data_IF_694354863090
#
_entry.id   IF_694354863090
#
_cell.length_a   1.000
_cell.length_b   1.000
_cell.length_c   1.000
_cell.angle_alpha   90.00
_cell.angle_beta   90.00
_cell.angle_gamma   90.00
#
_symmetry.space_group_name_H-M   'P 1'
#
loop_
_entity.id
_entity.type
_entity.pdbx_description
1 polymer ?
#
# COMPACT_ATOMS: atom_id res chain seq x y z
N UNK A 1 -4.68 -13.34 -1.06
CA UNK A 1 -3.50 -12.75 -1.40
C UNK A 1 -3.53 -13.74 -2.52
N UNK A 2 -3.51 -12.67 -4.13
CA UNK A 2 -3.15 -13.40 -5.00
C UNK A 2 -1.37 -13.58 -5.28
N UNK A 3 -1.19 -12.42 -5.08
CA UNK A 3 0.85 -13.06 -4.90
C UNK A 3 1.44 -12.14 -3.56
N UNK A 4 2.52 -12.98 -3.48
CA UNK A 4 3.63 -12.66 -2.07
C UNK A 4 4.94 -12.89 -2.85
N UNK A 5 5.94 -12.01 -2.58
CA UNK A 5 7.54 -12.50 -2.58
C UNK A 5 8.33 -11.74 -2.22
N UNK A 6 9.11 -12.58 -0.96
CA UNK A 6 9.97 -12.37 -0.10
C UNK A 6 11.49 -11.83 -0.94
N UNK A 7 11.71 -11.10 -1.10
CA UNK A 7 13.28 -10.92 -2.15
C UNK A 7 14.15 -11.36 -1.17
N UNK A 8 15.78 -11.65 -1.48
CA UNK A 8 16.42 -12.13 -0.46
C UNK A 8 16.79 -10.96 0.54
N UNK A 9 16.98 -11.02 1.59
CA UNK A 9 18.06 -10.04 2.74
C UNK A 9 16.64 -9.41 3.37
N UNK A 10 14.82 -9.76 3.10
CA UNK A 10 14.14 -9.29 3.76
C UNK A 10 13.82 -9.97 4.83
N UNK A 11 13.27 -9.66 5.85
CA UNK A 11 13.21 -10.10 7.25
C UNK A 11 11.32 -10.74 7.23
N UNK A 12 11.27 -11.67 8.00
CA UNK A 12 10.07 -11.68 8.50
C UNK A 12 8.90 -10.11 9.01
N UNK A 13 9.90 -9.51 9.81
CA UNK A 13 9.09 -7.97 10.33
C UNK A 13 8.57 -6.99 8.97
N UNK A 14 8.74 -7.73 7.54
CA UNK A 14 8.88 -6.82 6.55
C UNK A 14 6.84 -7.45 5.98
N UNK A 15 7.27 -8.81 6.50
CA UNK A 15 5.63 -9.41 5.57
C UNK A 15 4.97 -8.58 6.70
N UNK A 16 5.01 -8.66 8.23
CA UNK A 16 3.93 -7.77 9.34
C UNK A 16 3.68 -6.76 8.80
N UNK A 17 5.26 -5.69 8.29
CA UNK A 17 4.57 -4.46 8.18
C UNK A 17 3.63 -4.30 6.91
N UNK A 18 3.65 -5.11 5.87
CA UNK A 18 3.27 -4.98 4.87
C UNK A 18 1.88 -5.79 5.20
N UNK A 19 0.94 -6.50 5.61
CA UNK A 19 0.07 -6.66 6.34
C UNK A 19 -0.51 -5.21 6.67
N UNK A 20 -0.13 -4.98 7.88
CA UNK A 20 -0.31 -3.69 8.92
C UNK A 20 -0.46 -2.76 7.61
N UNK A 21 0.21 -2.04 6.77
CA UNK A 21 -0.34 -1.06 5.81
C UNK A 21 -1.18 -1.70 5.09
N UNK A 22 -1.58 -2.81 4.68
CA UNK A 22 -2.30 -3.23 3.95
C UNK A 22 -3.69 -3.58 4.59
N UNK A 23 -4.09 -3.57 5.66
CA UNK A 23 -5.14 -3.65 6.38
C UNK A 23 -5.99 -2.16 6.25
N UNK A 24 -4.95 -1.11 6.50
CA UNK A 24 -5.22 0.18 6.12
C UNK A 24 -5.85 0.49 5.00
N UNK A 25 -5.47 -0.02 3.72
CA UNK A 25 -5.80 0.58 2.42
C UNK A 25 -7.34 -0.03 2.14
N UNK A 26 -6.94 -1.80 3.14
CA UNK A 26 -8.67 -2.08 2.45
C UNK A 26 -9.35 -1.51 3.51
N UNK A 27 -9.37 -1.11 4.66
CA UNK A 27 -10.25 -0.88 5.04
C UNK A 27 -10.66 0.89 4.29
N UNK A 28 -10.08 1.66 4.60
CA UNK A 28 -10.13 3.25 3.91
C UNK A 28 -9.72 3.27 2.69
N UNK A 29 -9.39 2.50 1.51
CA UNK A 29 -9.36 2.34 0.52
C UNK A 29 -8.80 3.83 -0.12
N UNK A 30 -7.41 4.46 0.89
CA UNK A 30 -6.81 5.32 0.61
C UNK A 30 -5.22 5.26 -0.13
N UNK A 31 -4.53 5.35 -0.04
CA UNK A 31 -3.44 4.86 0.03
C UNK A 31 -2.59 5.07 1.73
N UNK A 32 -1.75 4.35 1.99
CA UNK A 32 -1.55 4.46 3.35
C UNK A 32 -0.35 5.37 3.83
N UNK A 33 -0.14 6.05 2.89
CA UNK A 33 0.75 7.25 3.27
C UNK A 33 -0.21 8.62 3.47
N UNK A 34 -1.27 8.31 2.17
CA UNK A 34 -2.43 9.43 2.13
C UNK A 34 -2.67 9.28 3.78
N UNK A 35 -3.11 8.68 4.35
CA UNK A 35 -3.85 8.27 5.77
C UNK A 35 -2.87 8.72 6.70
N UNK A 36 -1.28 8.58 6.36
CA UNK A 36 -0.63 8.48 7.79
C UNK A 36 -0.58 10.18 7.69
N UNK A 37 -0.15 11.02 6.52
CA UNK A 37 0.39 12.20 6.00
C UNK A 37 -1.23 13.11 6.93
N UNK A 38 -2.82 12.83 6.68
CA UNK A 38 -3.82 13.43 7.30
C UNK A 38 -3.78 12.98 8.68
N UNK A 39 -3.36 11.99 9.48
CA UNK A 39 -3.51 11.52 10.88
C UNK A 39 -2.33 12.87 11.54
N UNK A 40 -1.00 13.05 10.93
CA UNK A 40 0.11 14.13 11.33
C UNK A 40 -0.52 15.11 10.96
N UNK A 41 -1.08 15.76 10.30
CA UNK A 41 -1.55 16.77 9.86
C UNK A 41 -2.67 17.52 10.90
N UNK A 42 -3.60 16.36 11.14
CA UNK A 42 -4.68 16.41 12.21
C UNK A 42 -4.09 16.42 13.77
N UNK A 43 -3.11 16.10 13.96
CA UNK A 43 -2.39 15.70 15.27
C UNK A 43 -3.10 14.44 16.09
N UNK A 44 -3.14 13.68 15.05
CA UNK A 44 -4.44 12.41 15.84
C UNK A 44 -3.40 10.99 15.45
N UNK A 45 -4.34 9.76 15.88
CA UNK A 45 -3.53 8.57 15.66
C UNK A 45 -5.03 7.44 14.91
N UNK A 46 -5.23 6.48 14.25
CA UNK A 46 -5.84 5.73 14.53
C UNK A 46 -6.48 5.00 15.21
N UNK A 47 -6.42 5.01 16.25
CA UNK A 47 -6.40 4.16 17.60
C UNK A 47 -7.61 5.89 18.05
N UNK A 48 -6.78 6.68 18.19
CA UNK A 48 -8.07 7.77 18.96
C UNK A 48 -8.86 7.75 17.92
N UNK A 49 -8.77 8.06 16.95
CA UNK A 49 -9.77 8.47 16.20
C UNK A 49 -10.85 7.27 15.35
N UNK A 50 -10.49 6.46 15.00
CA UNK A 50 -10.98 5.05 14.81
C UNK A 50 -11.24 3.78 16.00
N UNK A 51 -10.32 3.67 16.77
CA UNK A 51 -10.05 2.89 17.81
C UNK A 51 -9.45 1.49 16.95
N UNK A 52 -8.59 1.81 16.16
CA UNK A 52 -8.11 0.53 15.37
C UNK A 52 -6.62 0.44 16.00
N UNK A 53 -6.40 -0.84 16.56
CA UNK A 53 -5.14 -1.35 17.01
C UNK A 53 -3.92 -1.01 16.03
N UNK A 54 -2.94 -0.38 16.77
CA UNK A 54 -1.81 -0.30 15.79
C UNK A 54 -0.58 -1.46 15.75
N UNK A 55 -1.31 -2.30 16.34
CA UNK A 55 -0.49 -3.46 16.29
C UNK A 55 -1.16 -4.59 14.80
N UNK A 56 -2.19 -3.88 14.19
CA UNK A 56 -2.87 -4.46 13.13
C UNK A 56 -3.13 -3.50 12.19
N UNK A 57 -2.44 -2.23 12.18
CA UNK A 57 -2.76 -1.00 11.12
C UNK A 57 -1.59 -0.21 10.97
N UNK A 58 -1.14 0.03 10.04
CA UNK A 58 -0.16 1.04 9.55
C UNK A 58 0.00 2.05 8.93
N UNK A 59 -0.29 2.88 9.54
CA UNK A 59 -0.70 4.33 8.37
C UNK A 59 0.59 4.65 8.17
N UNK A 60 1.51 4.13 6.98
CA UNK A 60 2.81 4.57 6.92
C UNK A 60 2.87 3.65 5.46
N UNK A 61 3.48 5.03 4.29
CA UNK A 61 3.92 4.68 3.02
C UNK A 61 4.30 3.12 2.50
N UNK A 62 3.53 2.87 1.55
CA UNK A 62 3.49 1.29 0.92
C UNK A 62 3.01 0.41 0.67
N UNK A 63 1.67 0.85 0.89
CA UNK A 63 0.31 0.00 0.24
C UNK A 63 -0.74 1.10 -0.43
N UNK A 64 -1.40 0.68 -1.71
CA UNK A 64 -1.67 1.76 -2.71
C UNK A 64 -3.14 1.09 -3.01
N UNK A 65 -4.28 1.29 -3.37
CA UNK A 65 -5.54 0.57 -2.90
C UNK A 65 -5.73 0.98 -5.20
N UNK A 66 -6.11 -0.45 -5.61
CA UNK A 66 -6.18 -0.91 -7.06
C UNK A 66 -7.37 -0.49 -7.31
N UNK A 67 -7.90 0.43 -8.36
CA UNK A 67 -8.91 0.81 -8.86
C UNK A 67 -8.89 0.53 -10.16
N UNK A 68 -10.73 0.15 -10.46
CA UNK A 68 -10.96 -0.27 -11.62
C UNK A 68 -11.97 0.34 -11.81
N UNK A 69 -12.21 1.65 -13.20
CA UNK A 69 -13.10 2.36 -13.65
C UNK A 69 -14.20 1.50 -13.87
N UNK A 70 -15.45 2.19 -13.10
CA UNK A 70 -17.06 1.32 -13.16
C UNK A 70 -16.76 0.70 -12.10
N UNK A 71 -15.54 -0.15 -11.36
CA UNK A 71 -16.25 -0.88 -10.25
C UNK A 71 -15.31 -0.85 -8.92
N UNK A 72 -14.62 0.43 -9.01
CA UNK A 72 -14.34 1.06 -7.68
C UNK A 72 -13.02 0.04 -7.44
N UNK A 73 -12.80 0.08 -6.05
CA UNK A 73 -11.46 -0.55 -5.28
C UNK A 73 -11.53 -2.08 -5.68
N UNK A 74 -11.04 -3.07 -6.54
CA UNK A 74 -11.10 -4.34 -6.48
C UNK A 74 -9.83 -5.32 -5.72
N UNK A 75 -8.77 -4.25 -4.88
CA UNK A 75 -7.83 -4.80 -3.67
C UNK A 75 -6.88 -3.85 -3.10
N UNK A 76 -5.40 -4.47 -2.94
CA UNK A 76 -4.40 -3.41 -3.22
C UNK A 76 -2.86 -4.39 -3.16
N UNK A 77 -1.95 -3.01 -3.25
CA UNK A 77 -0.53 -3.37 -3.84
C UNK A 77 0.12 -2.78 -2.69
N UNK A 78 1.07 -4.21 -2.28
CA UNK A 78 1.89 -3.22 -0.77
C UNK A 78 3.46 -3.72 -1.36
N UNK A 79 4.21 -3.04 -0.59
CA UNK A 79 5.61 -3.14 -0.52
C UNK A 79 6.31 -2.75 0.58
N UNK A 80 7.12 -3.28 1.42
CA UNK A 80 7.58 -3.07 2.61
C UNK A 80 9.45 -3.18 2.50
N UNK A 81 9.96 -2.82 3.27
CA UNK A 81 11.32 -2.95 3.01
C UNK A 81 11.91 -1.34 3.28
N UNK A 82 11.76 -0.64 2.45
CA UNK A 82 12.18 0.78 2.52
C UNK A 82 11.78 1.84 3.80
N UNK A 83 12.36 3.04 3.50
CA UNK A 83 11.37 4.17 4.10
C UNK A 83 10.30 4.10 3.42
N UNK A 84 9.60 4.71 3.84
CA UNK A 84 7.82 4.98 4.13
C UNK A 84 7.65 5.09 2.72
N UNK A 85 8.24 6.74 2.43
CA UNK A 85 8.32 7.54 1.02
C UNK A 85 8.70 6.34 -0.06
N UNK A 86 9.73 5.94 -0.13
CA UNK A 86 10.44 5.19 -0.85
C UNK A 86 9.56 3.87 -1.41
N UNK A 87 8.94 3.19 -0.51
CA UNK A 87 7.80 2.20 -0.56
C UNK A 87 6.60 2.61 -1.62
N UNK A 88 6.42 4.30 -0.89
CA UNK A 88 4.91 4.47 -1.59
C UNK A 88 5.40 4.67 -3.09
N UNK A 89 6.54 5.54 -3.05
CA UNK A 89 7.18 5.85 -4.55
C UNK A 89 7.39 5.04 -5.43
N UNK A 90 7.73 4.01 -5.11
CA UNK A 90 7.84 2.40 -6.11
C UNK A 90 6.45 2.17 -6.47
N UNK A 91 5.47 2.06 -5.83
CA UNK A 91 3.90 1.54 -6.23
C UNK A 91 3.48 3.01 -7.03
N UNK A 92 3.55 3.82 -6.87
CA UNK A 92 3.22 4.93 -7.89
C UNK A 92 3.74 4.91 -8.95
N UNK A 93 5.07 4.80 -9.17
CA UNK A 93 6.09 4.59 -10.31
C UNK A 93 5.52 3.67 -11.39
N UNK A 94 5.29 2.68 -10.87
CA UNK A 94 5.06 1.56 -11.30
C UNK A 94 3.61 1.16 -11.86
N UNK A 95 2.29 1.99 -11.20
CA UNK A 95 1.43 2.23 -11.94
C UNK A 95 1.18 3.39 -12.79
N UNK A 96 1.62 4.62 -12.48
CA UNK A 96 1.90 5.36 -13.14
C UNK A 96 2.71 4.66 -14.66
N UNK A 97 3.07 4.31 -15.00
CA UNK A 97 3.84 3.52 -16.62
C UNK A 97 3.01 2.90 -16.65
N UNK A 98 2.15 1.72 -16.20
CA UNK A 98 1.01 0.90 -16.40
C UNK A 98 0.38 2.23 -17.19
N UNK A 99 -0.73 2.96 -16.65
CA UNK A 99 -1.37 4.01 -17.20
C UNK A 99 -0.78 4.97 -18.49
N UNK A 100 0.78 4.94 -18.27
CA UNK A 100 0.78 5.60 -19.12
C UNK A 100 1.15 4.99 -20.83
N UNK A 101 1.82 3.28 -20.56
CA UNK A 101 1.49 2.65 -21.57
C UNK A 101 0.00 2.27 -22.47
N UNK A 102 -0.41 2.66 -21.26
CA UNK A 102 -2.34 1.67 -21.74
C UNK A 102 -1.61 0.17 -21.23
N UNK A 103 -2.91 -0.42 -20.59
CA UNK A 103 -2.82 -1.61 -20.15
C UNK A 103 -2.68 -2.58 -21.82
N UNK A 104 -1.67 -3.23 -21.66
CA UNK A 104 -1.15 -4.36 -22.04
C UNK A 104 -0.83 -5.37 -21.99
N UNK A 105 -0.96 -6.61 -22.65
CA UNK A 105 -0.33 -7.51 -21.67
C UNK A 105 1.11 -7.53 -21.70
N UNK A 106 1.93 -7.57 -20.64
CA UNK A 106 3.29 -7.60 -20.65
C UNK A 106 3.94 -8.35 -21.42
N UNK A 107 4.55 -8.08 -22.32
CA UNK A 107 5.56 -9.35 -23.22
C UNK A 107 6.56 -9.59 -21.90
N UNK A 108 7.19 -8.85 -20.86
CA UNK A 108 7.86 -9.31 -19.98
C UNK A 108 7.20 -10.73 -19.55
N UNK A 109 6.53 -11.49 -19.58
CA UNK A 109 5.98 -12.91 -19.23
C UNK A 109 5.93 -13.96 -20.52
N UNK A 110 6.23 -13.26 -21.35
CA UNK A 110 6.75 -14.54 -22.42
C UNK A 110 7.69 -15.20 -22.78
#
# INVERSE_FOLDING_TARGET
TLFVCAMPGSAPSNADWARRKRNVVQLLQRSSLAIGLGLKRDDTDLQRKMGLPDRDYAPHGGSFPLRILGSGCIGSITVSGMPEFDDHALIVSVLQAWQDNGWQKPDLFL
#
